data_IF_025641617206
#
_entry.id   IF_025641617206
#
_cell.length_a   1.000
_cell.length_b   1.000
_cell.length_c   1.000
_cell.angle_alpha   90.00
_cell.angle_beta   90.00
_cell.angle_gamma   90.00
#
_symmetry.space_group_name_H-M   'P 1'
#
loop_
_entity.id
_entity.type
_entity.pdbx_description
1 polymer ?
#
# COMPACT_ATOMS: atom_id res chain seq x y z
N UNK A 1 -4.44 3.05 -18.35
CA UNK A 1 -5.04 4.05 -19.53
C UNK A 1 -6.45 3.95 -19.33
N UNK A 2 -7.27 3.58 -18.76
CA UNK A 2 -8.73 3.70 -19.10
C UNK A 2 -9.72 5.14 -18.20
N UNK A 3 -8.50 5.44 -17.33
CA UNK A 3 -9.46 6.46 -16.43
C UNK A 3 -9.37 7.75 -16.95
N UNK A 4 -8.62 8.13 -17.76
CA UNK A 4 -8.62 9.42 -18.19
C UNK A 4 -9.42 9.26 -19.67
N UNK A 5 -9.63 8.33 -19.88
CA UNK A 5 -10.94 8.59 -21.08
C UNK A 5 -12.40 8.17 -20.67
N UNK A 6 -12.41 7.93 -19.20
CA UNK A 6 -13.68 7.64 -18.48
C UNK A 6 -13.70 9.28 -17.95
N UNK A 7 -12.92 9.95 -17.37
CA UNK A 7 -12.88 11.59 -17.09
C UNK A 7 -13.20 12.48 -18.10
N UNK A 8 -12.40 12.00 -19.45
CA UNK A 8 -13.43 12.76 -20.91
C UNK A 8 -14.28 12.46 -21.07
N UNK A 9 -15.17 11.33 -21.44
CA UNK A 9 -15.93 11.09 -21.30
C UNK A 9 -17.38 11.86 -20.23
N UNK A 10 -16.68 11.84 -19.04
CA UNK A 10 -17.51 11.90 -18.27
C UNK A 10 -18.08 13.89 -18.21
N UNK A 11 -16.56 14.32 -18.52
CA UNK A 11 -16.73 16.28 -19.14
C UNK A 11 -17.85 16.31 -20.35
N UNK A 12 -17.33 15.42 -21.24
CA UNK A 12 -18.14 15.61 -22.82
C UNK A 12 -19.77 15.40 -22.01
N UNK A 13 -19.91 14.87 -21.87
CA UNK A 13 -21.53 14.16 -20.55
C UNK A 13 -21.98 15.54 -19.81
N UNK A 14 -21.52 16.06 -18.85
CA UNK A 14 -21.62 17.30 -17.77
C UNK A 14 -21.83 18.40 -18.99
N UNK A 15 -21.02 19.04 -20.00
CA UNK A 15 -21.26 19.59 -20.96
C UNK A 15 -22.57 19.62 -21.97
N UNK A 16 -22.90 18.43 -22.15
CA UNK A 16 -24.08 18.08 -23.02
C UNK A 16 -25.38 18.17 -22.18
N UNK A 17 -25.21 18.26 -21.23
CA UNK A 17 -26.13 18.57 -19.74
C UNK A 17 -26.35 19.74 -19.21
N UNK A 18 -25.27 20.68 -19.59
CA UNK A 18 -25.66 22.17 -18.44
C UNK A 18 -26.33 22.84 -18.49
N UNK A 19 -27.00 22.62 -19.91
CA UNK A 19 -28.20 23.94 -20.38
C UNK A 19 -29.56 23.49 -19.87
N UNK A 20 -30.00 22.33 -18.91
CA UNK A 20 -30.92 22.02 -18.32
C UNK A 20 -31.38 21.82 -17.42
N UNK A 21 -30.38 21.54 -16.23
CA UNK A 21 -30.64 21.26 -15.03
C UNK A 21 -29.31 21.84 -13.91
N UNK A 22 -29.50 22.79 -13.81
CA UNK A 22 -28.64 24.08 -12.90
C UNK A 22 -28.24 23.16 -11.34
N UNK A 23 -29.31 22.78 -10.63
CA UNK A 23 -28.87 22.83 -9.26
C UNK A 23 -28.30 21.18 -8.84
N UNK A 24 -28.84 20.27 -9.50
CA UNK A 24 -28.45 19.10 -9.23
C UNK A 24 -27.19 18.07 -9.84
N UNK A 25 -26.56 19.09 -11.12
CA UNK A 25 -25.47 18.71 -11.80
C UNK A 25 -24.33 19.58 -10.67
N UNK A 26 -24.38 20.35 -10.17
CA UNK A 26 -23.66 21.25 -9.84
C UNK A 26 -23.61 20.32 -8.38
N UNK A 27 -24.87 19.42 -7.31
CA UNK A 27 -24.10 19.00 -6.41
C UNK A 27 -23.72 17.19 -6.95
N UNK A 28 -23.87 16.83 -7.86
CA UNK A 28 -23.46 15.51 -8.39
C UNK A 28 -21.94 16.05 -9.03
N UNK A 29 -21.62 17.41 -9.41
CA UNK A 29 -20.42 17.26 -9.82
C UNK A 29 -19.61 17.51 -8.28
N UNK A 30 -20.00 18.07 -7.43
CA UNK A 30 -19.16 18.55 -5.97
C UNK A 30 -18.96 16.94 -5.56
N UNK A 31 -20.04 15.84 -5.33
CA UNK A 31 -19.71 14.91 -5.03
C UNK A 31 -18.87 13.77 -5.82
N UNK A 32 -18.88 13.85 -7.22
CA UNK A 32 -17.76 13.57 -7.72
C UNK A 32 -16.57 13.66 -7.73
N UNK A 33 -16.50 14.89 -7.12
CA UNK A 33 -15.11 15.51 -6.93
C UNK A 33 -14.03 15.10 -5.40
N UNK A 34 -15.73 14.94 -4.09
CA UNK A 34 -15.28 14.69 -2.94
C UNK A 34 -14.95 12.96 -2.96
N UNK A 35 -15.42 12.29 -4.04
CA UNK A 35 -15.32 10.62 -4.13
C UNK A 35 -13.75 10.52 -5.06
N UNK A 36 -13.57 11.39 -5.99
CA UNK A 36 -12.08 11.22 -6.28
C UNK A 36 -10.87 11.66 -5.13
N UNK A 37 -11.46 13.13 -4.59
CA UNK A 37 -10.29 13.13 -3.68
C UNK A 37 -9.96 12.34 -2.65
N UNK A 38 -11.67 11.78 -2.10
CA UNK A 38 -11.05 10.26 -0.85
C UNK A 38 -10.26 8.94 -2.05
N UNK A 39 -10.73 8.65 -2.78
CA UNK A 39 -10.33 7.62 -3.56
C UNK A 39 -8.77 7.83 -4.09
N UNK A 40 -8.04 9.07 -4.14
CA UNK A 40 -6.86 9.40 -3.97
C UNK A 40 -6.05 9.02 -3.01
N UNK A 41 -6.92 9.75 -1.85
CA UNK A 41 -6.30 9.50 -0.43
C UNK A 41 -6.49 8.13 -0.10
N UNK A 42 -7.47 7.11 -0.47
CA UNK A 42 -6.88 5.34 -0.04
C UNK A 42 -6.41 4.73 -1.23
N UNK A 43 -5.85 5.44 -1.94
CA UNK A 43 -5.00 4.77 -2.83
C UNK A 43 -3.68 5.58 -2.24
N UNK A 44 -3.31 6.55 -1.69
CA UNK A 44 -2.06 7.06 -0.49
C UNK A 44 -1.76 5.71 0.05
N UNK A 45 -3.17 5.92 0.75
CA UNK A 45 -2.79 5.01 2.20
C UNK A 45 -2.24 3.92 2.31
N UNK A 46 -2.88 2.72 0.84
CA UNK A 46 -2.56 1.68 0.69
C UNK A 46 -1.49 1.70 0.08
N UNK A 47 -0.47 2.19 -0.67
CA UNK A 47 0.58 2.37 -0.96
C UNK A 47 1.50 2.66 0.26
N UNK A 48 1.52 3.71 0.56
CA UNK A 48 2.29 3.83 2.10
C UNK A 48 2.15 2.81 3.01
N UNK A 49 1.28 1.41 3.07
CA UNK A 49 0.75 0.48 3.83
C UNK A 49 2.17 -0.68 3.03
N UNK A 50 1.91 -0.92 1.98
CA UNK A 50 2.52 -1.71 1.08
C UNK A 50 4.09 -1.44 1.48
N UNK A 51 4.40 0.05 1.23
CA UNK A 51 5.30 -0.05 1.49
C UNK A 51 6.23 -0.21 3.00
N UNK A 52 5.21 -0.01 4.05
CA UNK A 52 5.42 -0.35 5.83
C UNK A 52 5.53 -2.09 5.45
N UNK A 53 4.66 -2.17 4.97
CA UNK A 53 4.99 -4.29 4.72
C UNK A 53 6.04 -5.07 3.86
N UNK A 54 6.15 -3.96 2.79
CA UNK A 54 7.78 -4.92 2.26
C UNK A 54 8.67 -4.44 2.90
N UNK A 55 8.81 -3.29 3.58
CA UNK A 55 9.85 -2.60 5.09
C UNK A 55 9.74 -4.09 6.03
N UNK A 56 8.58 -4.14 6.60
CA UNK A 56 8.35 -5.04 7.82
C UNK A 56 9.41 -6.52 7.11
N UNK A 57 8.49 -7.22 5.84
CA UNK A 57 9.25 -8.29 5.54
C UNK A 57 10.78 -8.41 5.40
N UNK A 58 11.32 -7.51 4.89
CA UNK A 58 12.91 -7.53 4.95
C UNK A 58 13.49 -7.33 6.06
N UNK A 59 12.86 -6.74 7.25
CA UNK A 59 13.10 -6.76 8.75
C UNK A 59 13.17 -8.14 9.19
N UNK A 60 12.53 -9.07 9.42
CA UNK A 60 11.76 -10.25 9.66
C UNK A 60 12.65 -11.28 9.22
N UNK A 61 12.92 -11.18 7.76
CA UNK A 61 13.84 -12.15 6.94
C UNK A 61 15.75 -11.58 7.67
N UNK A 62 16.43 -10.49 8.33
CA UNK A 62 17.43 -10.44 8.51
C UNK A 62 17.43 -10.72 10.02
N UNK A 63 16.25 -10.21 10.87
CA UNK A 63 16.06 -11.06 12.15
C UNK A 63 16.01 -12.96 12.46
N UNK A 64 15.41 -13.26 11.64
CA UNK A 64 15.57 -14.89 11.15
C UNK A 64 16.98 -15.29 11.01
N UNK A 65 17.39 -14.73 10.11
CA UNK A 65 19.00 -15.09 9.51
C UNK A 65 19.90 -14.79 10.64
N UNK A 66 20.16 -14.16 11.75
CA UNK A 66 21.03 -13.60 13.03
C UNK A 66 20.28 -14.27 14.07
N UNK A 67 19.42 -14.81 14.16
CA UNK A 67 18.45 -15.80 15.24
C UNK A 67 19.05 -17.42 14.87
N UNK A 68 19.16 -17.73 13.22
CA UNK A 68 19.68 -18.92 13.00
C UNK A 68 21.56 -19.08 13.10
N UNK A 69 22.09 -18.11 12.93
CA UNK A 69 22.97 -17.39 12.83
C UNK A 69 23.81 -17.90 14.67
N UNK A 70 23.00 -17.18 15.17
CA UNK A 70 23.09 -17.09 16.80
C UNK A 70 23.31 -18.84 17.54
N UNK A 71 21.84 -19.71 16.41
CA UNK A 71 21.23 -20.91 17.14
C UNK A 71 22.66 -21.70 16.33
N UNK A 72 23.17 -21.62 15.37
CA UNK A 72 24.06 -22.62 15.01
C UNK A 72 25.68 -22.62 15.65
N UNK A 73 25.64 -20.81 16.69
CA UNK A 73 26.99 -21.01 16.94
C UNK A 73 26.99 -21.59 18.49
N UNK A 74 25.73 -21.29 19.17
CA UNK A 74 25.32 -21.32 20.13
C UNK A 74 25.76 -23.43 20.17
N UNK A 75 25.21 -23.92 19.59
CA UNK A 75 25.19 -25.55 19.11
C UNK A 75 26.67 -25.55 19.13
N UNK A 76 27.52 -25.03 18.15
CA UNK A 76 28.99 -25.15 17.85
C UNK A 76 29.73 -24.92 19.42
N UNK A 77 29.55 -23.77 20.10
CA UNK A 77 30.27 -23.86 21.40
C UNK A 77 29.88 -24.97 22.23
N UNK A 78 28.95 -24.90 22.42
CA UNK A 78 28.10 -26.53 22.94
C UNK A 78 28.82 -27.69 22.81
N UNK A 79 29.15 -28.04 21.83
CA UNK A 79 29.90 -29.39 21.24
C UNK A 79 31.28 -29.10 21.67
N UNK A 80 32.06 -28.25 21.65
CA UNK A 80 33.46 -27.96 22.14
C UNK A 80 33.20 -28.11 23.49
N UNK A 81 32.47 -27.51 24.48
CA UNK A 81 32.49 -27.54 26.01
C UNK A 81 32.29 -28.69 26.58
N UNK A 82 31.64 -29.84 25.51
CA UNK A 82 31.31 -31.89 25.69
C UNK A 82 32.36 -31.91 25.39
N UNK A 83 33.33 -31.34 23.93
CA UNK A 83 34.77 -32.73 24.13
C UNK A 83 35.87 -32.02 25.05
N UNK A 84 35.88 -30.65 25.88
CA UNK A 84 36.97 -30.16 26.80
C UNK A 84 36.38 -31.00 27.88
N UNK A 85 35.08 -31.29 28.22
CA UNK A 85 35.37 -31.78 29.77
C UNK A 85 34.93 -33.31 29.82
N UNK A 86 35.36 -33.93 28.43
CA UNK A 86 35.32 -35.47 28.28
C UNK A 86 36.66 -36.68 28.27
#
# INVERSE_FOLDING_TARGET
MDETNLEDKLNELVKEFGDAAEPQHKKLATLAREAQANRKKLEKSINTLQESLDYLRVCIKYQLFDLEATRRENTYLRKLLEEDNG
#
